data_IF_281912585292
#
_entry.id   IF_281912585292
#
_cell.length_a   1.000
_cell.length_b   1.000
_cell.length_c   1.000
_cell.angle_alpha   90.00
_cell.angle_beta   90.00
_cell.angle_gamma   90.00
#
_symmetry.space_group_name_H-M   'P 1'
#
loop_
_entity.id
_entity.type
_entity.pdbx_description
1 polymer ?
#
# COMPACT_ATOMS: atom_id res chain seq x y z
N UNK A 1 4.69 -6.71 -17.16
CA UNK A 1 3.83 -6.03 -16.38
C UNK A 1 4.75 -6.07 -15.04
N UNK A 2 5.42 -7.52 -15.53
CA UNK A 2 6.63 -7.75 -13.97
C UNK A 2 7.72 -6.87 -14.00
N UNK A 3 8.51 -5.98 -14.52
CA UNK A 3 9.56 -5.18 -14.85
C UNK A 3 8.74 -3.91 -14.04
N UNK A 4 8.10 -3.43 -14.43
CA UNK A 4 7.64 -1.80 -13.55
C UNK A 4 7.14 -1.81 -12.01
N UNK A 5 6.75 -3.19 -11.57
CA UNK A 5 6.50 -3.52 -9.98
C UNK A 5 8.38 -3.68 -9.18
N UNK A 6 8.86 -4.03 -10.28
CA UNK A 6 10.09 -3.99 -9.77
C UNK A 6 10.90 -3.21 -9.39
N UNK A 7 10.87 -2.26 -10.73
CA UNK A 7 11.60 -1.02 -10.93
C UNK A 7 11.37 -0.22 -9.81
N UNK A 8 9.63 -0.09 -9.25
CA UNK A 8 8.80 0.57 -8.43
C UNK A 8 9.14 0.64 -7.02
N UNK A 9 9.61 -0.92 -6.95
CA UNK A 9 9.99 -0.93 -5.58
C UNK A 9 11.46 -1.18 -4.90
N UNK A 10 12.52 -1.07 -6.31
CA UNK A 10 13.44 -0.89 -5.50
C UNK A 10 13.71 1.19 -5.70
N UNK A 11 13.00 1.15 -6.22
CA UNK A 11 13.01 2.91 -6.06
C UNK A 11 12.78 3.63 -4.71
N UNK A 12 11.54 3.09 -4.19
CA UNK A 12 10.87 2.85 -3.03
C UNK A 12 12.03 2.66 -1.85
N UNK A 13 12.47 1.23 -2.42
CA UNK A 13 13.62 1.08 -0.97
C UNK A 13 14.47 1.99 -0.62
N UNK A 14 15.45 2.56 -2.28
CA UNK A 14 16.35 3.74 -2.01
C UNK A 14 15.84 4.71 -0.98
N UNK A 15 14.70 5.16 -1.76
CA UNK A 15 14.17 6.30 -1.38
C UNK A 15 14.15 6.70 0.54
N UNK A 16 13.57 5.63 0.85
CA UNK A 16 13.18 5.05 2.33
C UNK A 16 14.73 4.80 2.95
N UNK A 17 15.71 4.26 2.53
CA UNK A 17 17.30 3.87 3.09
C UNK A 17 17.72 5.52 2.84
N UNK A 18 17.85 6.86 2.17
CA UNK A 18 18.20 7.53 1.85
C UNK A 18 17.77 8.27 2.96
N UNK A 19 16.37 8.42 3.68
CA UNK A 19 16.14 8.88 4.95
C UNK A 19 15.67 10.95 4.55
N UNK A 20 16.03 11.12 3.39
CA UNK A 20 15.88 12.25 2.70
C UNK A 20 14.61 13.03 2.36
N UNK A 21 14.12 14.00 2.96
CA UNK A 21 13.17 14.73 2.18
C UNK A 21 12.98 15.02 0.56
N UNK A 22 11.62 14.48 0.08
CA UNK A 22 11.76 13.75 -0.69
C UNK A 22 10.59 14.92 -1.53
N UNK A 23 11.37 15.75 -2.93
CA UNK A 23 10.84 17.42 -3.36
C UNK A 23 9.32 17.42 -3.79
N UNK A 24 8.49 18.18 -3.58
CA UNK A 24 7.35 17.91 -4.06
C UNK A 24 6.71 17.75 -5.41
N UNK A 25 7.33 17.89 -6.49
CA UNK A 25 6.99 17.26 -7.53
C UNK A 25 7.28 16.04 -7.76
N UNK A 26 8.52 15.37 -7.56
CA UNK A 26 8.35 14.00 -7.22
C UNK A 26 7.85 13.27 -6.12
N UNK A 27 7.54 14.00 -5.19
CA UNK A 27 6.51 13.14 -4.36
C UNK A 27 4.98 13.17 -5.05
N UNK A 28 4.64 13.98 -5.46
CA UNK A 28 3.33 13.87 -6.57
C UNK A 28 3.31 12.60 -7.50
N UNK A 29 4.62 12.55 -8.43
CA UNK A 29 4.82 11.84 -9.21
C UNK A 29 4.27 10.18 -8.45
N UNK A 30 5.18 10.24 -7.28
CA UNK A 30 5.80 8.71 -6.86
C UNK A 30 4.21 8.53 -6.32
N UNK A 31 3.46 9.17 -5.74
CA UNK A 31 2.14 9.15 -4.67
C UNK A 31 1.51 8.44 -5.91
N UNK A 32 1.31 9.01 -6.86
CA UNK A 32 0.26 9.01 -8.27
C UNK A 32 0.52 6.85 -8.58
N UNK A 33 1.90 7.09 -8.91
CA UNK A 33 2.66 5.61 -9.78
C UNK A 33 2.50 4.88 -8.59
N UNK A 34 2.56 4.56 -7.20
CA UNK A 34 2.23 3.78 -5.92
C UNK A 34 0.65 3.92 -5.69
N UNK A 35 0.00 4.51 -6.07
CA UNK A 35 -1.68 4.42 -6.03
C UNK A 35 -2.32 3.68 -6.96
N UNK A 36 -1.70 3.64 -8.44
CA UNK A 36 -2.22 2.99 -9.63
C UNK A 36 -1.21 1.53 -9.44
N UNK A 37 -0.55 1.02 -9.03
CA UNK A 37 0.29 -0.39 -8.33
C UNK A 37 -0.79 -0.77 -7.61
N UNK A 38 -1.08 0.37 -6.56
CA UNK A 38 -2.14 -0.48 -5.19
C UNK A 38 -3.19 -0.70 -6.08
N UNK A 39 -4.05 0.29 -6.67
CA UNK A 39 -5.48 0.35 -7.10
C UNK A 39 -5.45 -0.94 -8.26
N UNK A 40 -4.11 -1.44 -8.89
CA UNK A 40 -4.12 -2.49 -10.07
C UNK A 40 -3.83 -4.08 -9.07
N UNK A 41 -3.18 -3.87 -7.87
CA UNK A 41 -2.80 -5.17 -7.75
C UNK A 41 -3.35 -5.32 -6.71
N UNK A 42 -3.78 -4.39 -5.78
CA UNK A 42 -4.57 -4.77 -4.65
C UNK A 42 -6.05 -4.95 -4.37
N UNK A 43 -6.57 -6.42 -4.60
CA UNK A 43 -7.93 -5.87 -4.79
C UNK A 43 -9.02 -5.48 -3.94
N UNK A 44 -8.69 -5.91 -2.50
CA UNK A 44 -9.55 -5.22 -1.36
C UNK A 44 -9.44 -3.48 -1.73
N UNK A 45 -8.30 -3.08 -1.57
CA UNK A 45 -8.07 -1.61 -2.01
C UNK A 45 -8.59 -0.96 -3.24
N UNK A 46 -8.75 -1.44 -4.39
CA UNK A 46 -9.77 -1.71 -5.38
C UNK A 46 -11.00 -1.39 -5.24
N UNK A 47 -11.43 -2.19 -4.64
CA UNK A 47 -12.68 -2.48 -4.31
C UNK A 47 -13.46 -1.34 -3.25
N UNK A 48 -12.37 -0.77 -2.52
CA UNK A 48 -12.85 0.52 -1.50
C UNK A 48 -12.29 1.61 -2.66
N UNK A 49 -12.19 1.79 -3.34
CA UNK A 49 -11.84 2.93 -4.52
C UNK A 49 -12.70 3.01 -5.23
N UNK A 50 -13.25 1.59 -5.72
CA UNK A 50 -14.38 1.47 -6.91
C UNK A 50 -15.67 2.07 -5.71
N UNK A 51 -15.80 1.59 -4.82
CA UNK A 51 -16.80 1.79 -4.08
C UNK A 51 -17.02 3.90 -3.80
N UNK A 52 -15.93 4.44 -4.00
CA UNK A 52 -15.98 5.76 -3.48
C UNK A 52 -15.77 6.31 -4.64
N UNK A 53 -15.96 5.62 -5.86
CA UNK A 53 -15.71 6.45 -7.19
C UNK A 53 -14.46 7.13 -7.61
N UNK A 54 -13.73 6.68 -7.04
CA UNK A 54 -12.38 7.09 -6.79
C UNK A 54 -11.29 6.11 -8.26
N UNK A 55 -10.95 6.59 -9.62
CA UNK A 55 -10.03 5.69 -10.24
C UNK A 55 -8.81 6.58 -10.80
N UNK A 56 -7.16 5.61 -10.91
CA UNK A 56 -6.13 6.53 -11.14
C UNK A 56 -6.40 7.68 -11.97
N UNK A 57 -7.18 7.01 -13.23
CA UNK A 57 -7.21 8.24 -14.45
C UNK A 57 -7.92 9.79 -14.12
N UNK A 58 -8.63 9.64 -13.50
CA UNK A 58 -9.68 10.68 -12.52
C UNK A 58 -8.84 11.64 -11.64
N UNK A 59 -7.69 11.19 -10.81
CA UNK A 59 -7.34 11.79 -10.04
C UNK A 59 -7.01 13.39 -10.28
N UNK A 60 -7.14 14.14 -9.39
CA UNK A 60 -6.89 15.46 -9.74
C UNK A 60 -5.64 15.94 -8.90
N UNK A 61 -4.95 15.29 -8.03
CA UNK A 61 -3.96 15.22 -7.54
C UNK A 61 -3.86 14.33 -5.74
N UNK A 62 -2.46 14.09 -6.11
CA UNK A 62 -1.87 12.90 -4.51
C UNK A 62 -3.29 13.28 -3.35
N UNK A 63 -3.68 14.26 -3.15
CA UNK A 63 -4.33 14.39 -1.58
C UNK A 63 -5.80 14.05 -2.40
N UNK A 64 -6.23 13.59 -3.34
CA UNK A 64 -7.55 12.52 -3.91
C UNK A 64 -7.60 11.16 -3.03
N UNK A 65 -6.45 10.83 -2.88
CA UNK A 65 -5.76 9.50 -3.12
C UNK A 65 -6.44 8.98 -1.74
N UNK A 66 -8.03 7.79 -1.36
CA UNK A 66 -8.79 7.75 -0.23
C UNK A 66 -7.61 7.09 0.91
N UNK A 67 -7.68 7.64 1.87
CA UNK A 67 -7.54 6.95 3.27
C UNK A 67 -8.13 5.63 3.71
N UNK A 68 -7.48 4.68 3.69
CA UNK A 68 -8.45 3.28 4.04
C UNK A 68 -8.86 3.90 6.25
N UNK A 69 -9.22 3.48 6.32
CA UNK A 69 -9.80 3.06 7.59
C UNK A 69 -9.12 2.03 8.59
N UNK A 70 -8.51 2.40 9.29
CA UNK A 70 -7.70 1.50 10.49
C UNK A 70 -8.67 -0.14 10.45
N UNK A 71 -9.51 0.02 10.28
CA UNK A 71 -10.77 -1.40 10.76
C UNK A 71 -10.41 -1.85 9.72
N UNK A 72 -9.82 -1.58 8.26
CA UNK A 72 -10.03 -2.06 7.14
C UNK A 72 -8.90 -3.58 7.05
N UNK A 73 -8.26 -3.33 7.69
CA UNK A 73 -7.08 -4.34 8.30
C UNK A 73 -7.43 -5.61 9.03
N UNK A 74 -8.53 -5.41 9.33
CA UNK A 74 -9.47 -6.68 10.60
C UNK A 74 -10.27 -7.46 9.28
N UNK A 75 -10.62 -6.61 8.37
CA UNK A 75 -11.93 -6.77 7.56
C UNK A 75 -11.29 -8.00 6.40
N UNK A 76 -9.93 -7.54 6.03
CA UNK A 76 -9.57 -7.70 4.64
C UNK A 76 -8.13 -7.74 4.65
N UNK A 77 -7.45 -8.80 3.57
CA UNK A 77 -5.91 -8.70 3.43
C UNK A 77 -5.75 -7.27 2.67
N UNK A 78 -4.89 -5.95 2.93
CA UNK A 78 -4.36 -4.86 2.01
C UNK A 78 -3.32 -5.40 1.72
N UNK A 79 -3.06 -6.07 0.39
CA UNK A 79 -1.79 -6.58 -0.14
C UNK A 79 -1.25 -6.33 -1.75
N UNK A 80 -0.87 -6.21 -2.03
CA UNK A 80 -0.22 -6.04 -3.73
C UNK A 80 0.00 -7.34 -4.23
N UNK A 81 -0.76 -8.32 -4.59
CA UNK A 81 -1.22 -9.85 -5.36
C UNK A 81 -1.68 -10.57 -4.06
N UNK A 82 -1.22 -11.81 -4.33
CA UNK A 82 -2.43 -12.71 -3.72
C UNK A 82 -1.74 -13.04 -2.54
N UNK A 83 -2.77 -12.69 -1.44
CA UNK A 83 -2.14 -13.20 0.12
C UNK A 83 -1.70 -14.17 0.58
N UNK A 84 -1.54 -14.92 -0.18
CA UNK A 84 -1.32 -16.71 0.20
C UNK A 84 -0.04 -16.39 -0.27
N UNK A 85 0.85 -15.43 -1.03
CA UNK A 85 1.82 -15.58 -1.10
C UNK A 85 2.80 -14.42 -0.27
N UNK A 86 2.04 -13.77 1.03
CA UNK A 86 2.61 -13.24 2.09
C UNK A 86 3.96 -14.15 2.91
N UNK A 87 5.01 -13.71 2.87
CA UNK A 87 6.39 -14.08 3.67
C UNK A 87 6.17 -13.92 5.28
N UNK A 88 5.19 -13.19 5.43
CA UNK A 88 5.18 -12.78 6.96
C UNK A 88 3.64 -11.98 7.10
N UNK A 89 3.44 -11.95 7.97
CA UNK A 89 1.91 -11.60 8.60
C UNK A 89 2.02 -10.89 10.08
N UNK A 90 2.13 -9.31 9.70
CA UNK A 90 2.06 -8.81 11.46
C UNK A 90 0.61 -8.35 11.78
N UNK A 91 1.00 -8.81 13.46
CA UNK A 91 -0.64 -8.57 13.64
C UNK A 91 -0.57 -7.35 14.89
N UNK A 92 -1.40 -6.43 14.90
CA UNK A 92 -1.51 -5.21 15.79
C UNK A 92 -2.00 -6.05 17.26
N UNK A 93 -1.26 -5.27 18.00
CA UNK A 93 -1.51 -5.50 19.47
C UNK A 93 -3.55 -5.69 19.85
N UNK A 94 -4.30 -5.46 19.34
CA UNK A 94 -5.49 -5.40 19.45
C UNK A 94 -6.03 -4.67 20.90
N UNK A 95 -7.24 -3.99 20.71
CA UNK A 95 -7.71 -2.93 21.56
C UNK A 95 -8.69 -3.65 22.50
N UNK A 96 -8.37 -3.65 23.84
CA UNK A 96 -9.14 -4.66 25.06
C UNK A 96 -10.80 -4.81 24.93
N UNK A 97 -11.32 -4.09 23.51
CA UNK A 97 -12.71 -3.56 22.99
C UNK A 97 -13.24 -5.03 21.78
N UNK A 98 -12.25 -5.51 20.92
CA UNK A 98 -12.39 -6.29 19.72
C UNK A 98 -11.41 -7.53 19.78
N UNK A 99 -12.67 -8.63 18.92
CA UNK A 99 -12.33 -10.28 19.05
C UNK A 99 -10.95 -10.29 17.84
N UNK A 100 -10.72 -9.10 16.81
CA UNK A 100 -10.28 -9.30 15.38
C UNK A 100 -9.00 -8.36 15.42
N UNK A 101 -7.80 -8.95 15.35
CA UNK A 101 -6.74 -8.12 15.09
C UNK A 101 -6.32 -7.48 13.68
N UNK A 102 -6.20 -6.06 14.02
CA UNK A 102 -5.59 -5.85 12.11
C UNK A 102 -4.39 -6.85 11.82
N UNK A 103 -4.16 -7.38 10.52
CA UNK A 103 -3.48 -7.84 9.94
C UNK A 103 -2.80 -6.73 8.64
N UNK A 104 -1.38 -7.16 8.90
CA UNK A 104 -0.55 -6.68 8.07
C UNK A 104 0.53 -7.81 7.11
N UNK A 105 0.28 -7.93 5.96
CA UNK A 105 0.50 -9.26 5.29
C UNK A 105 2.24 -8.40 4.56
N UNK A 106 2.96 -9.05 4.23
CA UNK A 106 4.43 -8.60 3.26
C UNK A 106 5.18 -9.43 2.95
N UNK A 107 5.05 -9.15 1.79
CA UNK A 107 5.62 -10.21 0.87
C UNK A 107 7.41 -10.31 0.46
N UNK A 108 8.04 -9.57 1.12
CA UNK A 108 9.61 -8.98 1.93
C UNK A 108 10.07 -8.21 2.81
N UNK A 109 10.79 -8.73 3.68
CA UNK A 109 11.33 -8.36 4.49
C UNK A 109 12.42 -7.65 4.84
N UNK A 110 12.57 -6.96 3.02
CA UNK A 110 14.23 -6.72 3.18
C UNK A 110 14.74 -5.26 4.04
N UNK A 111 13.55 -4.62 4.43
CA UNK A 111 13.51 -3.66 5.08
C UNK A 111 13.66 -3.57 6.63
N UNK A 112 13.17 -4.61 7.02
CA UNK A 112 12.95 -5.56 8.09
C UNK A 112 14.34 -6.21 8.90
N UNK A 113 15.45 -6.43 7.62
CA UNK A 113 16.15 -7.17 7.85
C UNK A 113 18.04 -6.10 7.53
N UNK A 114 17.16 -4.86 7.27
CA UNK A 114 18.23 -3.79 6.75
C UNK A 114 19.55 -3.45 7.78
#
# INVERSE_FOLDING_TARGET
>A
MSDTAGALRSTLRERIRAGTPIPDPEWRWLARVVFEHQYSCNASYRAFCDRRGIHPHSLTGWEAIPAVPTDAFKATPLVCGDPAEARIVFRTSGTTQGTSRGEHFLRDLALYNA
#
